data_IF_519120896536
#
_entry.id   IF_519120896536
#
_cell.length_a   1.000
_cell.length_b   1.000
_cell.length_c   1.000
_cell.angle_alpha   90.00
_cell.angle_beta   90.00
_cell.angle_gamma   90.00
#
_symmetry.space_group_name_H-M   'P 1'
#
loop_
_entity.id
_entity.type
_entity.pdbx_description
1 polymer ?
#
# COMPACT_ATOMS: atom_id res chain seq x y z
N UNK A 1 -2.94 12.03 -23.45
CA UNK A 1 -2.78 11.95 -22.51
C UNK A 1 -0.85 11.50 -21.74
N UNK A 2 -0.23 12.59 -20.97
CA UNK A 2 0.84 11.61 -20.54
C UNK A 2 0.85 11.31 -19.63
N UNK A 3 1.09 9.78 -19.94
CA UNK A 3 1.10 8.82 -18.50
C UNK A 3 2.56 8.91 -18.09
N UNK A 4 2.12 9.93 -16.93
CA UNK A 4 3.74 10.66 -16.17
C UNK A 4 4.27 9.54 -15.08
N UNK A 5 3.32 8.20 -14.58
CA UNK A 5 4.10 7.39 -13.94
C UNK A 5 4.47 5.74 -14.58
N UNK A 6 5.40 5.48 -14.29
CA UNK A 6 5.83 3.92 -14.95
C UNK A 6 4.90 3.07 -14.48
N UNK A 7 4.14 3.18 -13.43
CA UNK A 7 3.18 1.75 -13.25
C UNK A 7 1.66 1.88 -13.41
N UNK A 8 1.47 3.05 -13.90
CA UNK A 8 0.14 3.80 -14.96
C UNK A 8 0.31 3.29 -16.83
N UNK A 9 2.09 3.65 -17.04
CA UNK A 9 1.93 2.48 -18.40
C UNK A 9 2.65 1.04 -18.22
N UNK A 10 2.54 0.23 -16.95
CA UNK A 10 2.16 -0.93 -17.17
C UNK A 10 1.04 -1.40 -17.04
N UNK A 11 -0.13 -0.92 -16.27
CA UNK A 11 -1.54 -0.76 -16.04
C UNK A 11 -1.78 -0.90 -17.81
N UNK A 12 -1.76 0.03 -18.90
CA UNK A 12 -2.48 0.37 -19.91
C UNK A 12 -1.70 -1.16 -20.49
N UNK A 13 -0.63 -0.89 -20.45
CA UNK A 13 0.25 -2.44 -21.51
C UNK A 13 -0.29 -3.44 -21.03
N UNK A 14 -0.74 -3.98 -19.94
CA UNK A 14 -1.65 -4.33 -19.86
C UNK A 14 -2.82 -4.92 -20.26
N UNK A 15 -3.93 -3.62 -19.69
CA UNK A 15 -5.08 -3.41 -20.67
C UNK A 15 -4.61 -3.68 -22.53
N UNK A 16 -4.01 -3.15 -22.79
CA UNK A 16 -4.01 -3.29 -24.38
C UNK A 16 -3.72 -4.70 -24.45
N UNK A 17 -2.83 -5.62 -23.86
CA UNK A 17 -2.71 -7.12 -24.19
C UNK A 17 -3.76 -7.55 -23.88
N UNK A 18 -4.89 -7.43 -22.79
CA UNK A 18 -5.70 -7.99 -22.92
C UNK A 18 -6.90 -8.20 -23.66
N UNK A 19 -6.91 -6.43 -24.26
CA UNK A 19 -7.86 -5.88 -25.65
C UNK A 19 -7.45 -6.61 -26.50
N UNK A 20 -6.29 -6.83 -27.13
CA UNK A 20 -5.40 -7.51 -28.11
C UNK A 20 -4.87 -8.18 -28.21
N UNK A 21 -5.58 -9.15 -27.57
CA UNK A 21 -5.33 -10.76 -28.09
C UNK A 21 -4.17 -11.64 -28.26
N UNK A 22 -3.69 -10.90 -29.88
CA UNK A 22 -2.67 -11.23 -30.47
C UNK A 22 -1.50 -10.18 -30.10
N UNK A 23 -1.63 -9.87 -28.90
CA UNK A 23 -0.02 -8.88 -28.92
C UNK A 23 0.55 -9.66 -27.95
N UNK A 24 1.86 -10.19 -28.44
CA UNK A 24 3.13 -10.01 -27.38
C UNK A 24 3.52 -9.60 -26.16
N UNK A 25 3.65 -10.02 -25.10
CA UNK A 25 4.00 -9.36 -23.91
C UNK A 25 4.83 -8.46 -24.05
N UNK A 26 6.16 -9.17 -24.81
CA UNK A 26 7.31 -9.08 -25.08
C UNK A 26 7.48 -7.94 -26.10
N UNK A 27 6.53 -7.79 -27.41
CA UNK A 27 6.29 -6.45 -28.02
C UNK A 27 6.04 -5.68 -27.49
N UNK A 28 5.05 -5.55 -26.59
CA UNK A 28 4.25 -5.05 -26.47
C UNK A 28 5.28 -3.79 -25.04
N UNK A 29 6.12 -4.35 -24.44
CA UNK A 29 7.02 -4.13 -23.24
C UNK A 29 7.90 -3.49 -23.94
N UNK A 30 8.74 -3.46 -25.71
CA UNK A 30 9.72 -2.72 -26.00
C UNK A 30 8.83 -1.66 -26.75
N UNK A 31 7.72 -1.67 -27.31
CA UNK A 31 6.94 -0.22 -27.89
C UNK A 31 6.55 0.46 -26.72
N UNK A 32 6.50 0.45 -25.36
CA UNK A 32 5.74 1.27 -24.51
C UNK A 32 6.99 1.56 -23.06
N UNK A 33 8.01 0.89 -23.71
CA UNK A 33 9.35 1.27 -23.43
C UNK A 33 9.62 0.74 -21.69
N UNK A 34 8.87 -0.48 -21.22
CA UNK A 34 8.51 -1.06 -20.22
C UNK A 34 9.19 -2.00 -19.81
N UNK A 35 10.33 -2.27 -18.36
CA UNK A 35 10.76 -3.69 -18.50
C UNK A 35 9.73 -4.78 -18.41
N UNK A 36 10.28 -6.25 -19.16
CA UNK A 36 10.11 -7.05 -19.59
C UNK A 36 9.05 -7.73 -18.64
N UNK A 37 10.51 -7.82 -17.50
CA UNK A 37 10.34 -8.69 -15.73
C UNK A 37 8.93 -7.71 -15.42
N UNK A 38 8.97 -6.93 -15.21
CA UNK A 38 7.99 -6.36 -14.46
C UNK A 38 6.91 -6.22 -14.75
N UNK A 39 6.56 -6.48 -16.36
CA UNK A 39 5.26 -6.56 -16.90
C UNK A 39 4.84 -7.64 -16.94
N UNK A 40 5.73 -9.22 -16.58
CA UNK A 40 5.24 -10.32 -17.00
C UNK A 40 4.65 -10.69 -14.87
N UNK A 41 5.72 -10.03 -13.81
CA UNK A 41 4.98 -10.01 -12.53
C UNK A 41 4.34 -9.19 -12.36
N UNK A 42 3.55 -8.31 -13.02
CA UNK A 42 2.57 -7.49 -13.06
C UNK A 42 1.25 -8.59 -13.38
N UNK A 43 1.19 -8.88 -14.72
CA UNK A 43 -0.04 -9.82 -15.14
C UNK A 43 0.23 -11.06 -14.52
N UNK A 44 1.17 -11.44 -13.67
CA UNK A 44 1.33 -13.22 -13.00
C UNK A 44 0.26 -12.56 -11.49
N UNK A 45 -0.29 -10.98 -11.22
CA UNK A 45 -0.47 -10.37 -10.04
C UNK A 45 0.51 -10.01 -8.91
N UNK A 46 1.30 -9.78 -9.05
CA UNK A 46 2.44 -9.04 -8.11
C UNK A 46 1.38 -8.13 -8.21
N UNK A 47 1.04 -7.30 -6.68
CA UNK A 47 1.16 -5.91 -6.56
C UNK A 47 1.99 -4.81 -6.41
N UNK A 48 2.15 -3.78 -6.00
CA UNK A 48 3.44 -3.24 -5.69
C UNK A 48 3.43 -3.14 -4.45
N UNK A 49 4.68 -2.39 -3.87
CA UNK A 49 4.87 -2.14 -2.18
C UNK A 49 3.62 -1.69 -1.48
N UNK A 50 3.43 -0.58 -2.77
CA UNK A 50 2.47 0.46 -1.93
C UNK A 50 0.74 -0.16 -1.61
N UNK A 51 0.45 -1.12 -2.62
CA UNK A 51 -0.64 -1.43 -3.03
C UNK A 51 -0.36 -3.18 -1.36
N UNK A 52 0.08 -3.51 -1.12
CA UNK A 52 1.00 -4.45 -0.35
C UNK A 52 0.56 -4.34 0.87
N UNK A 53 0.01 -4.90 1.49
CA UNK A 53 0.15 -5.43 3.46
C UNK A 53 1.78 -5.58 3.91
N UNK A 54 2.37 -5.01 4.62
CA UNK A 54 3.60 -5.11 4.97
C UNK A 54 3.59 -6.43 5.84
N UNK A 55 4.14 -7.00 6.05
CA UNK A 55 4.14 -7.89 6.84
C UNK A 55 4.31 -7.87 8.48
N UNK A 56 4.93 -6.82 8.50
CA UNK A 56 5.27 -6.06 9.65
C UNK A 56 4.28 -5.44 10.29
N UNK A 57 3.16 -5.05 9.65
CA UNK A 57 2.07 -4.30 10.91
C UNK A 57 1.36 -5.52 11.82
N UNK A 58 1.30 -4.69 12.59
CA UNK A 58 0.96 -5.85 14.33
C UNK A 58 -0.21 -4.76 14.32
N UNK A 59 -0.69 -4.09 13.95
CA UNK A 59 -2.32 -3.69 13.89
C UNK A 59 -3.32 -4.02 12.84
N UNK A 60 -4.27 -4.26 13.25
CA UNK A 60 -5.35 -4.25 11.90
C UNK A 60 -5.68 -2.98 11.12
N UNK A 61 -6.27 -3.14 9.87
CA UNK A 61 -7.04 -1.72 9.21
C UNK A 61 -7.96 -1.78 10.00
N UNK A 62 -8.76 -1.77 10.85
CA UNK A 62 -9.49 -1.54 11.48
C UNK A 62 -9.33 -0.38 13.05
N UNK A 63 -8.06 -1.70 13.27
CA UNK A 63 -7.39 -0.90 14.77
C UNK A 63 -6.71 0.39 14.09
N UNK A 64 -6.03 0.75 12.74
CA UNK A 64 -5.11 1.95 12.40
C UNK A 64 -6.67 2.84 12.31
N UNK A 65 -7.48 2.41 12.06
CA UNK A 65 -8.83 3.62 11.55
C UNK A 65 -9.03 3.99 12.72
N UNK A 66 -9.33 3.19 13.82
CA UNK A 66 -9.88 3.70 15.53
C UNK A 66 -8.70 4.49 15.81
N UNK A 67 -7.18 4.18 15.33
CA UNK A 67 -5.77 4.86 15.95
C UNK A 67 -6.30 6.38 15.17
N UNK A 68 -6.46 6.57 14.12
CA UNK A 68 -6.71 7.69 13.23
C UNK A 68 -7.63 8.67 13.60
N UNK A 69 -9.00 7.70 14.13
CA UNK A 69 -10.18 8.81 14.17
C UNK A 69 -9.63 9.60 15.29
N UNK A 70 -8.85 8.51 16.40
CA UNK A 70 -8.66 9.43 17.84
C UNK A 70 -7.53 10.12 17.74
N UNK A 71 -6.71 10.13 16.68
CA UNK A 71 -5.30 11.15 16.51
C UNK A 71 -6.42 12.77 16.11
N UNK A 72 -7.36 12.18 14.81
CA UNK A 72 -8.18 13.09 14.42
C UNK A 72 -8.94 13.74 15.73
N UNK A 73 -9.49 13.34 16.75
CA UNK A 73 -10.55 14.03 17.77
C UNK A 73 -9.70 14.70 18.54
N UNK A 74 -8.11 14.13 18.78
CA UNK A 74 -7.52 14.95 19.44
C UNK A 74 -7.29 16.50 19.27
N UNK A 75 -6.98 16.35 17.85
CA UNK A 75 -6.90 17.54 16.88
C UNK A 75 -7.68 18.12 16.92
N UNK A 76 -9.06 18.06 16.58
CA UNK A 76 -10.32 18.59 16.44
C UNK A 76 -10.39 19.45 17.58
N UNK A 77 -9.95 18.98 18.69
CA UNK A 77 -10.39 19.47 20.64
C UNK A 77 -9.03 20.45 20.41
N UNK A 78 -7.94 20.90 19.34
CA UNK A 78 -7.16 21.89 19.83
C UNK A 78 -5.86 21.60 20.42
N UNK A 79 -5.91 20.32 20.34
CA UNK A 79 -4.14 19.30 21.25
C UNK A 79 -3.55 19.04 19.88
N UNK A 80 -2.22 18.94 20.00
CA UNK A 80 -1.37 18.58 18.94
C UNK A 80 -1.26 17.07 19.69
N UNK A 81 -1.46 16.26 18.60
CA UNK A 81 -1.32 14.56 19.08
C UNK A 81 0.36 14.28 19.43
N UNK A 82 0.57 14.24 20.58
CA UNK A 82 1.61 13.74 21.11
C UNK A 82 2.40 11.64 20.51
N UNK A 83 3.65 11.72 20.65
CA UNK A 83 3.73 10.11 19.94
C UNK A 83 3.39 9.38 20.99
N UNK A 84 4.17 9.68 22.40
CA UNK A 84 3.35 8.97 23.70
C UNK A 84 2.24 8.37 23.79
N UNK A 85 0.99 9.91 22.86
CA UNK A 85 -0.20 9.27 23.59
C UNK A 85 -0.59 8.12 22.23
N UNK A 86 -0.45 7.95 21.32
CA UNK A 86 -0.51 7.20 20.43
C UNK A 86 -0.15 6.16 20.42
N UNK A 87 1.03 6.00 20.97
CA UNK A 87 1.88 4.86 21.40
C UNK A 87 1.05 3.69 22.41
N UNK A 88 0.62 4.80 23.43
CA UNK A 88 -0.41 4.16 24.80
C UNK A 88 -1.62 3.60 24.19
N UNK A 89 -2.40 4.12 23.16
CA UNK A 89 -4.04 3.37 22.30
C UNK A 89 -2.88 2.38 21.76
N UNK A 90 -1.87 2.57 20.90
CA UNK A 90 -1.63 1.28 19.77
C UNK A 90 -1.12 0.32 20.90
N UNK A 91 -0.54 0.49 21.92
CA UNK A 91 -0.04 -0.58 23.02
C UNK A 91 -1.65 -1.29 23.92
N UNK A 92 -2.14 -0.43 23.92
CA UNK A 92 -3.98 -0.91 24.69
C UNK A 92 -4.55 -1.49 23.62
N UNK A 93 -4.63 -1.41 22.34
CA UNK A 93 -5.09 -2.31 21.38
C UNK A 93 -4.48 -3.49 21.17
N UNK A 94 -3.12 -3.57 20.54
CA UNK A 94 -2.42 -4.64 20.82
C UNK A 94 -1.97 -5.66 22.05
N UNK A 95 -2.30 -5.23 23.32
CA UNK A 95 -2.24 -6.09 24.26
C UNK A 95 -3.81 -6.64 24.43
N UNK A 96 -4.68 -6.09 23.89
CA UNK A 96 -6.06 -6.86 24.07
C UNK A 96 -5.98 -8.31 23.36
N UNK A 97 -4.69 -8.23 22.50
CA UNK A 97 -4.75 -9.26 21.23
C UNK A 97 -3.80 -10.24 22.21
N UNK A 98 -2.49 -10.09 23.00
CA UNK A 98 -1.62 -10.76 23.49
C UNK A 98 -0.06 -10.48 22.61
N UNK A 99 -0.20 -9.40 21.71
CA UNK A 99 0.05 -8.86 20.62
C UNK A 99 1.82 -7.90 21.68
N UNK A 100 2.82 -8.31 21.09
CA UNK A 100 4.21 -7.37 21.50
C UNK A 100 3.77 -5.64 21.54
N UNK A 101 4.12 -5.27 22.19
CA UNK A 101 4.22 -3.42 22.22
C UNK A 101 5.02 -2.75 21.16
N UNK A 102 4.24 -1.85 20.70
CA UNK A 102 4.72 -0.90 20.29
C UNK A 102 6.17 -0.19 20.73
N UNK A 103 7.43 0.71 20.20
CA UNK A 103 8.35 1.23 20.85
C UNK A 103 9.29 0.37 22.04
N UNK A 104 10.58 1.18 22.27
CA UNK A 104 11.84 0.24 23.28
C UNK A 104 10.64 0.43 24.33
N UNK A 105 11.14 -0.52 24.84
CA UNK A 105 10.50 -1.11 26.59
C UNK A 105 12.11 -0.43 27.22
#
# INVERSE_FOLDING_TARGET
MSVKTQEAKIIFVIEAIRIFKKLNPSTAAKIYKVPRSTLLHRMNGRTTLHDRWPANHKLTELEETVLLRHILDINSRGFAPRLAGVEDIANYLLKSWGEKCVGKL
#
